data_IF_247550611635
#
_entry.id   IF_247550611635
#
_cell.length_a   1.000
_cell.length_b   1.000
_cell.length_c   1.000
_cell.angle_alpha   90.00
_cell.angle_beta   90.00
_cell.angle_gamma   90.00
#
_symmetry.space_group_name_H-M   'P 1'
#
loop_
_entity.id
_entity.type
_entity.pdbx_description
1 polymer ?
#
# COMPACT_ATOMS: atom_id res chain seq x y z
N UNK A 1 -11.81 8.38 -3.32
CA UNK A 1 -12.50 7.40 -2.82
C UNK A 1 -12.31 6.24 -3.37
N UNK A 2 -13.38 5.80 -4.72
CA UNK A 2 -13.45 4.99 -5.30
C UNK A 2 -12.59 4.38 -5.84
N UNK A 3 -11.52 4.63 -5.94
CA UNK A 3 -9.72 4.40 -6.73
C UNK A 3 -9.46 3.76 -5.62
N UNK A 4 -9.52 4.23 -4.66
CA UNK A 4 -8.76 3.42 -3.34
C UNK A 4 -9.25 2.31 -2.94
N UNK A 5 -10.53 2.10 -2.47
CA UNK A 5 -11.59 1.07 -2.55
C UNK A 5 -11.23 -0.38 -3.58
N UNK A 6 -11.09 0.26 -4.95
CA UNK A 6 -10.78 -0.51 -5.75
C UNK A 6 -9.45 -0.73 -5.92
N UNK A 7 -8.92 -1.02 -5.45
CA UNK A 7 -7.13 -0.92 -4.47
C UNK A 7 -6.50 -1.11 -6.10
N UNK A 8 -7.04 0.40 -6.34
CA UNK A 8 -6.14 1.03 -7.96
C UNK A 8 -4.54 1.04 -7.76
N UNK A 9 -3.79 1.32 -6.43
CA UNK A 9 -2.46 1.51 -5.61
C UNK A 9 -1.84 0.69 -6.40
N UNK A 10 -2.72 -0.84 -6.25
CA UNK A 10 -1.64 -1.94 -6.31
C UNK A 10 -1.67 -2.22 -7.70
N UNK A 11 -1.91 -1.76 -8.57
CA UNK A 11 -2.77 -2.27 -10.04
C UNK A 11 -1.17 -1.83 -10.97
N UNK A 12 -0.33 -2.35 -10.48
CA UNK A 12 1.33 -1.77 -11.04
C UNK A 12 2.54 -2.24 -11.89
N UNK A 13 1.57 -3.70 -12.49
CA UNK A 13 1.82 -4.28 -13.41
C UNK A 13 3.12 -5.56 -12.38
N UNK A 14 4.15 -5.15 -11.98
CA UNK A 14 5.16 -5.66 -10.86
C UNK A 14 4.31 -6.20 -9.60
N UNK A 15 3.30 -5.18 -9.25
CA UNK A 15 2.86 -5.63 -7.99
C UNK A 15 1.05 -5.52 -7.90
N UNK A 16 0.93 -6.50 -7.32
CA UNK A 16 -0.40 -7.05 -7.92
C UNK A 16 -1.01 -7.51 -5.85
N UNK A 17 -2.20 -7.32 -6.06
CA UNK A 17 -3.07 -7.51 -4.59
C UNK A 17 -4.01 -8.87 -5.17
N UNK A 18 -3.96 -9.63 -4.00
CA UNK A 18 -5.07 -10.89 -3.99
C UNK A 18 -5.49 -10.88 -2.63
N UNK A 19 -6.80 -11.23 -2.52
CA UNK A 19 -8.14 -10.72 -3.76
C UNK A 19 -8.38 -9.99 -4.64
N UNK A 20 -8.60 -9.47 -5.05
CA UNK A 20 -8.77 -8.09 -6.18
C UNK A 20 -10.02 -7.31 -5.49
N UNK A 21 -10.87 -8.04 -5.05
CA UNK A 21 -12.30 -7.61 -4.69
C UNK A 21 -12.22 -7.86 -2.99
N UNK A 22 -11.17 -7.79 -2.38
CA UNK A 22 -10.80 -7.66 -0.77
C UNK A 22 -11.48 -6.46 -0.33
N UNK A 23 -12.43 -6.62 1.02
CA UNK A 23 -13.31 -5.47 1.55
C UNK A 23 -12.12 -4.78 2.10
N UNK A 24 -12.40 -3.95 2.55
CA UNK A 24 -11.29 -2.63 2.86
C UNK A 24 -11.55 -2.83 4.48
N UNK A 25 -11.51 -3.46 5.66
CA UNK A 25 -12.26 -3.68 6.10
C UNK A 25 -11.11 -4.13 8.19
N UNK A 26 -11.24 -3.60 8.79
CA UNK A 26 -10.31 -4.17 9.74
C UNK A 26 -10.41 -5.53 9.91
N UNK A 27 -9.32 -6.28 9.88
CA UNK A 27 -8.96 -7.69 9.71
C UNK A 27 -9.05 -8.63 8.46
N UNK A 28 -9.60 -7.59 7.36
CA UNK A 28 -9.42 -8.04 6.05
C UNK A 28 -7.56 -8.83 5.37
N UNK A 29 -7.66 -10.14 5.46
CA UNK A 29 -6.18 -10.59 5.34
C UNK A 29 -5.93 -10.08 3.68
N UNK A 30 -4.88 -9.78 2.86
CA UNK A 30 -4.56 -9.77 1.10
C UNK A 30 -3.19 -9.68 1.54
N UNK A 31 -2.97 -10.62 0.59
CA UNK A 31 -1.58 -11.40 -0.30
C UNK A 31 -1.32 -10.04 -1.38
N UNK A 32 0.11 -8.96 -1.28
CA UNK A 32 0.44 -8.23 -2.40
C UNK A 32 1.48 -9.11 -2.73
N UNK A 33 1.54 -9.57 -4.20
CA UNK A 33 2.37 -10.42 -5.24
C UNK A 33 3.71 -9.12 -5.38
N UNK A 34 4.53 -9.03 -5.51
CA UNK A 34 5.71 -8.47 -5.91
C UNK A 34 6.64 -9.28 -7.25
N UNK A 35 6.80 -8.39 -8.35
CA UNK A 35 7.43 -9.42 -9.04
C UNK A 35 9.38 -8.51 -8.96
N UNK A 36 10.22 -9.38 -8.72
CA UNK A 36 11.38 -8.80 -8.80
C UNK A 36 12.24 -9.94 -9.43
N UNK A 37 13.16 -9.71 -10.24
CA UNK A 37 14.07 -10.33 -11.20
C UNK A 37 13.30 -11.54 -11.66
N UNK A 38 12.34 -11.43 -12.24
CA UNK A 38 11.52 -12.98 -12.97
C UNK A 38 11.14 -13.40 -11.94
N UNK A 39 10.73 -13.42 -10.15
CA UNK A 39 10.11 -14.17 -9.29
C UNK A 39 9.26 -13.29 -8.66
N UNK A 40 7.99 -13.82 -8.45
CA UNK A 40 7.07 -13.94 -7.69
C UNK A 40 6.92 -13.63 -6.35
N UNK A 41 7.27 -12.73 -5.36
CA UNK A 41 7.01 -12.85 -3.90
C UNK A 41 5.82 -12.40 -3.14
N UNK A 42 5.33 -13.66 -2.30
CA UNK A 42 3.86 -13.44 -1.94
C UNK A 42 4.17 -12.58 -0.21
N UNK A 43 3.63 -11.55 -0.23
CA UNK A 43 3.49 -11.00 0.78
C UNK A 43 2.32 -10.36 1.97
N UNK A 44 2.14 -11.24 3.00
CA UNK A 44 1.04 -10.99 3.61
C UNK A 44 0.58 -9.93 4.29
N UNK A 45 -0.52 -9.46 4.39
CA UNK A 45 -0.84 -8.66 5.10
C UNK A 45 -1.97 -8.13 5.57
N UNK A 46 -2.74 -7.52 6.89
CA UNK A 46 -3.84 -7.37 7.50
C UNK A 46 -4.10 -6.28 7.48
N UNK A 47 -5.43 -5.58 7.43
CA UNK A 47 -5.92 -4.26 7.71
C UNK A 47 -5.94 -4.09 9.14
N UNK A 48 -5.32 -3.40 9.50
CA UNK A 48 -5.79 -3.28 11.24
C UNK A 48 -6.36 -1.87 11.68
N UNK A 49 -6.48 -0.91 10.91
CA UNK A 49 -7.33 0.07 11.28
C UNK A 49 -7.91 0.70 10.14
N UNK A 50 -9.06 1.29 10.00
CA UNK A 50 -9.56 2.37 9.14
C UNK A 50 -9.52 3.54 9.43
N UNK A 51 -9.30 5.05 8.82
CA UNK A 51 -8.82 6.02 8.64
C UNK A 51 -10.40 6.79 8.03
N UNK A 52 -10.84 7.61 9.10
CA UNK A 52 -12.22 8.93 8.47
C UNK A 52 -11.76 9.47 9.35
N UNK A 53 -11.82 11.05 8.95
CA UNK A 53 -11.65 12.61 9.35
C UNK A 53 -12.94 12.91 8.89
N UNK A 54 -13.75 13.71 9.62
CA UNK A 54 -14.87 15.03 8.77
C UNK A 54 -15.50 13.93 8.12
N UNK A 55 -15.04 13.82 7.08
CA UNK A 55 -15.50 13.25 5.29
C UNK A 55 -14.75 13.52 4.80
N UNK A 56 -13.87 13.86 4.99
CA UNK A 56 -12.42 14.82 3.97
C UNK A 56 -11.28 13.57 4.14
N UNK A 57 -11.27 13.00 4.84
CA UNK A 57 -10.01 11.85 4.58
C UNK A 57 -10.41 10.41 5.41
N UNK A 58 -10.37 9.63 3.93
CA UNK A 58 -10.42 8.42 3.97
C UNK A 58 -9.23 7.70 3.86
N UNK A 59 -9.35 6.48 4.55
CA UNK A 59 -7.98 5.39 4.04
C UNK A 59 -8.19 4.28 4.99
N UNK A 60 -6.78 3.38 4.89
CA UNK A 60 -6.74 2.26 5.89
C UNK A 60 -5.15 2.22 6.00
N UNK A 61 -4.97 1.58 7.12
CA UNK A 61 -3.34 0.88 7.50
C UNK A 61 -3.46 -0.44 7.63
N UNK A 62 -2.45 -1.63 6.96
CA UNK A 62 -2.09 -2.43 7.42
C UNK A 62 -1.08 -2.72 7.51
N UNK A 63 -1.23 -4.04 8.12
CA UNK A 63 0.19 -4.67 8.74
C UNK A 63 1.11 -5.84 8.77
N UNK A 64 1.79 -5.85 8.67
CA UNK A 64 2.64 -7.49 7.96
C UNK A 64 2.32 -8.50 8.82
N UNK A 65 2.18 -9.36 7.91
CA UNK A 65 1.83 -11.13 8.99
C UNK A 65 3.21 -11.60 8.91
N UNK A 66 3.22 -12.93 10.03
CA UNK A 66 4.39 -13.99 9.93
C UNK A 66 4.56 -14.30 8.12
N UNK A 67 5.24 -14.25 7.64
CA UNK A 67 6.03 -14.83 6.42
C UNK A 67 6.20 -13.45 5.78
N UNK A 68 6.14 -12.33 5.71
CA UNK A 68 6.23 -11.17 5.47
C UNK A 68 7.95 -11.02 5.70
N UNK A 69 8.86 -10.86 4.68
CA UNK A 69 10.21 -10.36 4.90
C UNK A 69 10.44 -8.72 5.73
N UNK A 70 9.40 -8.60 6.25
CA UNK A 70 9.66 -7.35 6.92
C UNK A 70 8.45 -7.11 7.88
N UNK A 71 8.99 -6.31 9.03
CA UNK A 71 7.87 -6.14 10.00
C UNK A 71 7.47 -4.19 10.09
N UNK A 72 6.43 -3.82 9.80
CA UNK A 72 6.00 -2.93 9.43
C UNK A 72 4.15 -2.58 9.02
N UNK A 73 3.86 -1.33 8.79
CA UNK A 73 2.77 -0.53 8.67
C UNK A 73 2.91 -0.22 7.24
N UNK A 74 1.96 0.09 6.77
CA UNK A 74 1.84 1.12 5.61
C UNK A 74 0.35 2.04 5.57
N UNK A 75 0.04 2.98 5.56
CA UNK A 75 -1.28 3.78 5.91
C UNK A 75 -1.23 4.27 4.27
N UNK A 76 -2.43 4.11 3.92
CA UNK A 76 -2.87 4.73 2.83
C UNK A 76 -4.46 5.57 2.67
N UNK A 77 -3.78 6.71 2.38
CA UNK A 77 -5.00 8.06 2.65
C UNK A 77 -5.73 8.81 1.75
N UNK A 78 -6.39 9.35 1.58
CA UNK A 78 -7.37 9.87 0.44
C UNK A 78 -7.80 11.19 0.80
N UNK A 79 -7.34 12.14 0.90
CA UNK A 79 -7.59 13.86 1.71
C UNK A 79 -8.00 15.17 0.68
N UNK A 80 -9.37 15.16 0.93
CA UNK A 80 -9.69 16.31 0.28
C UNK A 80 -9.72 17.68 0.99
N UNK A 81 -9.45 18.73 0.26
CA UNK A 81 -9.17 19.76 0.67
C UNK A 81 -10.20 20.96 -0.13
N UNK A 82 -11.09 21.42 0.73
CA UNK A 82 -11.58 22.08 0.42
C UNK A 82 -11.03 23.52 0.61
N UNK A 83 -9.82 23.95 0.85
CA UNK A 83 -9.40 25.40 0.24
C UNK A 83 -9.19 25.37 -1.31
N UNK A 84 -8.67 24.66 -1.95
CA UNK A 84 -8.44 24.87 -3.26
C UNK A 84 -9.15 23.58 -3.92
N UNK A 85 -9.71 22.86 -3.47
CA UNK A 85 -10.69 21.95 -4.43
C UNK A 85 -9.76 20.71 -4.62
N UNK A 86 -8.09 20.45 -3.73
CA UNK A 86 -7.50 19.83 -4.09
C UNK A 86 -7.38 18.30 -3.48
N UNK A 87 -7.37 17.14 -4.35
CA UNK A 87 -7.56 15.27 -3.50
C UNK A 87 -5.83 14.96 -3.59
N UNK A 88 -5.59 14.88 -2.10
CA UNK A 88 -4.37 14.02 -2.11
C UNK A 88 -4.33 12.77 -1.95
N UNK A 89 -3.69 12.04 -2.53
CA UNK A 89 -3.24 10.47 -1.88
C UNK A 89 -2.38 10.86 -0.91
N UNK A 90 -1.82 9.88 -0.34
CA UNK A 90 -0.80 9.44 0.68
C UNK A 90 -0.64 8.44 0.96
N UNK A 91 0.87 8.28 1.18
CA UNK A 91 1.49 6.75 1.39
C UNK A 91 2.49 7.13 2.38
N UNK A 92 1.87 6.27 3.65
CA UNK A 92 3.06 6.40 4.95
C UNK A 92 3.17 5.19 5.41
N UNK A 93 4.65 4.69 5.13
CA UNK A 93 5.34 3.53 5.38
C UNK A 93 6.27 3.33 6.41
N UNK A 94 6.14 2.50 7.65
CA UNK A 94 6.86 2.49 8.30
C UNK A 94 7.51 0.56 8.67
N UNK A 95 8.92 0.64 8.28
CA UNK A 95 9.05 -0.92 8.28
C UNK A 95 10.34 -1.26 8.74
N UNK A 96 10.81 -2.38 9.54
CA UNK A 96 12.02 -3.01 10.01
C UNK A 96 12.38 -4.56 9.29
N UNK A 97 13.44 -4.06 8.91
CA UNK A 97 13.95 -5.81 8.50
C UNK A 97 13.93 -7.09 9.34
N UNK A 98 13.77 -7.81 8.98
CA UNK A 98 13.89 -9.27 10.09
C UNK A 98 15.74 -9.17 10.29
N UNK A 99 15.87 -9.61 11.23
CA UNK A 99 17.67 -10.20 11.36
C UNK A 99 17.15 -11.39 11.54
N UNK A 100 19.05 -11.73 10.75
CA UNK A 100 20.15 -11.41 10.61
C UNK A 100 20.50 -10.91 9.28
N UNK A 101 19.68 -11.76 8.10
CA UNK A 101 20.21 -11.46 6.55
C UNK A 101 19.49 -10.31 5.80
N UNK A 102 18.07 -9.79 6.66
CA UNK A 102 17.01 -8.60 6.19
C UNK A 102 17.99 -7.46 6.27
N UNK A 103 18.91 -7.42 7.31
CA UNK A 103 20.10 -6.08 7.22
C UNK A 103 20.65 -5.54 5.89
N UNK A 104 21.37 -7.03 5.17
CA UNK A 104 22.32 -7.22 4.01
C UNK A 104 21.37 -6.05 2.59
N UNK A 105 20.02 -7.07 2.95
CA UNK A 105 19.33 -6.36 1.38
C UNK A 105 18.08 -4.97 2.10
N UNK A 106 18.41 -4.52 2.72
CA UNK A 106 17.76 -3.59 3.56
C UNK A 106 17.95 -1.84 2.86
N UNK A 107 18.99 -1.52 2.28
CA UNK A 107 18.75 -0.66 1.23
C UNK A 107 17.92 -0.68 -0.05
N UNK A 108 18.12 -2.07 -0.52
CA UNK A 108 17.56 -2.71 -1.38
C UNK A 108 15.82 -2.57 -1.70
N UNK A 109 15.33 -3.12 -0.90
CA UNK A 109 13.89 -3.15 -0.12
C UNK A 109 13.68 -1.55 0.22
N UNK A 110 13.87 -0.77 0.56
CA UNK A 110 13.91 0.67 0.77
C UNK A 110 13.81 1.39 -0.83
N UNK A 111 14.51 0.99 -1.56
CA UNK A 111 14.26 1.28 -3.01
C UNK A 111 12.96 0.68 -3.65
N UNK A 112 12.56 -0.07 -3.62
CA UNK A 112 11.46 -0.76 -3.75
C UNK A 112 10.47 -0.25 -3.40
N UNK A 113 10.44 -0.24 -1.97
CA UNK A 113 9.42 1.26 -1.23
C UNK A 113 9.11 2.33 -2.11
N UNK A 114 10.36 2.75 -2.38
CA UNK A 114 10.33 4.00 -2.69
C UNK A 114 9.77 4.17 -4.51
N UNK A 115 10.25 2.95 -4.99
CA UNK A 115 9.74 2.81 -6.52
C UNK A 115 7.83 2.12 -6.29
N UNK A 116 7.34 1.77 -4.66
CA UNK A 116 6.25 1.65 -5.28
C UNK A 116 5.31 2.27 -4.77
N UNK A 117 5.93 3.24 -4.09
CA UNK A 117 4.95 4.71 -3.47
C UNK A 117 5.08 5.49 -4.83
N UNK A 118 6.05 5.98 -5.39
CA UNK A 118 6.26 6.41 -6.87
C UNK A 118 4.89 5.71 -7.60
N UNK A 119 5.17 4.62 -7.80
CA UNK A 119 4.41 4.18 -8.84
C UNK A 119 3.08 3.86 -8.69
N UNK A 120 2.55 3.87 -7.27
CA UNK A 120 1.02 3.39 -6.88
C UNK A 120 0.52 5.19 -6.80
N UNK A 121 0.86 6.24 -6.54
CA UNK A 121 0.90 7.72 -6.56
C UNK A 121 0.29 7.88 -8.24
N UNK A 122 1.23 7.59 -9.13
CA UNK A 122 1.11 7.70 -10.41
C UNK A 122 -0.31 6.38 -10.95
N UNK A 123 -0.12 5.46 -10.53
CA UNK A 123 -1.41 5.04 -10.63
C UNK A 123 -2.75 5.62 -10.43
N UNK A 124 -2.73 5.82 -8.80
CA UNK A 124 -4.13 6.71 -8.52
C UNK A 124 -4.15 7.93 -9.48
N UNK A 125 -3.38 8.70 -9.62
CA UNK A 125 -3.70 9.85 -10.22
C UNK A 125 -4.46 9.42 -11.77
N UNK A 126 -3.61 8.06 -12.24
CA UNK A 126 -4.27 8.01 -13.66
C UNK A 126 -6.06 7.10 -13.21
N UNK A 127 -5.76 6.76 -12.15
CA UNK A 127 -7.50 5.82 -12.00
C UNK A 127 -8.52 7.05 -11.82
N UNK A 128 -8.44 8.29 -11.68
CA UNK A 128 -9.25 9.50 -11.60
C UNK A 128 -8.94 10.49 -12.46
N UNK A 129 -8.07 10.39 -13.38
CA UNK A 129 -8.33 11.42 -14.72
C UNK A 129 -9.64 10.78 -15.11
N UNK A 130 -10.34 12.18 -15.17
CA UNK A 130 -11.67 11.53 -16.19
C UNK A 130 -11.47 11.29 -17.83
#
# INVERSE_FOLDING_TARGET
>A
MEALHAWRQFDLGWVRLFPLDAPIEAGTTVGVLARRYGFWSLNTTRIVCLVEESGEVEGFGYGTLPGHGERGEERFSVEWRHEDDSVHYDVLAFSRPKPPLAWLGYPFVRLLQRRFARDSKREMVRATKP
#
